data_IF_221728538308
#
_entry.id   IF_221728538308
#
_cell.length_a   1.000
_cell.length_b   1.000
_cell.length_c   1.000
_cell.angle_alpha   90.00
_cell.angle_beta   90.00
_cell.angle_gamma   90.00
#
_symmetry.space_group_name_H-M   'P 1'
#
loop_
_entity.id
_entity.type
_entity.pdbx_description
1 polymer ?
#
# COMPACT_ATOMS: atom_id res chain seq x y z
N UNK A 1 33.51 -37.41 -9.13
CA UNK A 1 34.44 -36.50 -7.99
C UNK A 1 33.11 -35.72 -7.79
N UNK A 2 32.93 -35.37 -6.43
CA UNK A 2 31.77 -34.74 -5.90
C UNK A 2 32.71 -33.17 -5.61
N UNK A 3 32.15 -31.71 -6.03
CA UNK A 3 32.45 -30.57 -5.81
C UNK A 3 31.69 -30.05 -5.11
N UNK A 4 31.73 -29.98 -3.37
CA UNK A 4 30.16 -29.48 -2.46
C UNK A 4 30.55 -27.84 -2.94
N UNK A 5 31.41 -26.91 -3.10
CA UNK A 5 31.68 -25.61 -3.61
C UNK A 5 30.92 -25.33 -4.90
N UNK A 6 30.73 -26.01 -5.60
CA UNK A 6 29.83 -25.57 -6.79
C UNK A 6 28.30 -25.97 -6.57
N UNK A 7 28.01 -26.62 -5.84
CA UNK A 7 26.69 -27.18 -5.70
C UNK A 7 26.10 -25.87 -4.42
N UNK A 8 26.72 -25.22 -3.58
CA UNK A 8 26.99 -24.39 -3.29
C UNK A 8 26.16 -22.67 -3.57
N UNK A 9 27.59 -22.13 -4.70
CA UNK A 9 27.38 -21.42 -5.53
C UNK A 9 26.12 -21.75 -6.52
N UNK A 10 26.17 -22.64 -6.94
CA UNK A 10 24.82 -23.24 -7.94
C UNK A 10 23.40 -22.87 -6.90
N UNK A 11 23.01 -23.18 -5.76
CA UNK A 11 22.43 -22.84 -4.24
C UNK A 11 21.77 -21.50 -4.38
N UNK A 12 23.52 -20.86 -3.98
CA UNK A 12 23.05 -19.26 -3.89
C UNK A 12 22.41 -18.60 -5.24
N UNK A 13 22.96 -19.26 -6.70
CA UNK A 13 22.27 -18.83 -7.95
C UNK A 13 20.44 -18.89 -7.77
N UNK A 14 20.10 -19.79 -7.58
CA UNK A 14 19.05 -20.53 -7.71
C UNK A 14 17.64 -19.73 -6.62
N UNK A 15 18.50 -19.92 -5.44
CA UNK A 15 18.02 -18.94 -4.43
C UNK A 15 17.83 -17.27 -4.43
N UNK A 16 18.73 -16.77 -5.12
CA UNK A 16 18.61 -15.25 -5.70
C UNK A 16 17.37 -14.87 -6.47
N UNK A 17 18.10 -15.94 -7.33
CA UNK A 17 16.70 -16.23 -8.91
C UNK A 17 15.13 -16.21 -8.47
N UNK A 18 15.11 -17.08 -7.55
CA UNK A 18 13.62 -17.78 -6.89
C UNK A 18 12.86 -16.65 -6.03
N UNK A 19 14.18 -15.95 -5.13
CA UNK A 19 13.81 -14.73 -4.43
C UNK A 19 12.79 -13.75 -5.70
N UNK A 20 14.10 -13.09 -6.52
CA UNK A 20 13.55 -11.93 -7.50
C UNK A 20 12.22 -12.39 -8.11
N UNK A 21 11.96 -13.63 -8.51
CA UNK A 21 10.99 -13.98 -9.24
C UNK A 21 9.76 -13.76 -8.31
N UNK A 22 9.50 -14.29 -7.18
CA UNK A 22 8.51 -14.28 -5.98
C UNK A 22 8.44 -12.97 -6.26
N UNK A 23 8.97 -11.80 -5.79
CA UNK A 23 9.01 -10.30 -5.89
C UNK A 23 7.27 -10.03 -7.02
N UNK A 24 7.96 -10.40 -8.52
CA UNK A 24 7.20 -10.08 -8.77
C UNK A 24 5.19 -9.91 -8.38
N UNK A 25 4.94 -11.12 -7.98
CA UNK A 25 3.28 -11.44 -7.68
C UNK A 25 3.36 -10.85 -6.72
N UNK A 26 4.24 -10.73 -5.34
CA UNK A 26 3.95 -9.71 -4.38
C UNK A 26 3.46 -8.35 -4.45
N UNK A 27 4.81 -7.65 -5.79
CA UNK A 27 4.30 -6.18 -6.32
C UNK A 27 3.03 -5.82 -7.04
N UNK A 28 2.58 -7.06 -7.68
CA UNK A 28 1.19 -7.08 -7.93
C UNK A 28 0.00 -6.78 -6.63
N UNK A 29 -0.06 -7.60 -5.85
CA UNK A 29 -0.76 -7.53 -5.01
C UNK A 29 -0.93 -6.79 -4.00
N UNK A 30 0.60 -6.01 -4.12
CA UNK A 30 0.58 -4.75 -3.37
C UNK A 30 0.05 -3.58 -3.80
N UNK A 31 0.33 -3.64 -5.35
CA UNK A 31 -0.16 -2.26 -6.15
C UNK A 31 -2.21 -2.59 -5.92
N UNK A 32 -2.56 -4.04 -6.29
CA UNK A 32 -3.67 -4.47 -6.01
C UNK A 32 -4.83 -4.16 -4.88
N UNK A 33 -3.84 -3.73 -3.88
CA UNK A 33 -4.45 -3.56 -1.97
C UNK A 33 -5.20 -1.77 -2.61
N UNK A 34 -6.36 -1.23 -3.36
CA UNK A 34 -6.84 -0.43 -2.80
C UNK A 34 -7.08 0.15 -1.61
N UNK A 35 -6.36 1.38 -1.70
CA UNK A 35 -5.62 2.07 -0.34
C UNK A 35 -4.97 1.71 0.59
N UNK A 36 -4.24 0.58 0.52
CA UNK A 36 -3.15 0.10 1.27
C UNK A 36 -1.71 1.24 1.71
N UNK A 37 -1.60 1.98 0.81
CA UNK A 37 -0.29 2.93 0.84
C UNK A 37 -1.07 3.84 1.86
N UNK A 38 -2.46 4.50 1.34
CA UNK A 38 -2.81 5.50 2.22
C UNK A 38 -3.06 5.19 3.49
N UNK A 39 -3.42 4.12 3.72
CA UNK A 39 -4.10 3.49 5.20
C UNK A 39 -2.91 2.85 5.61
N UNK A 40 -1.50 3.00 5.29
CA UNK A 40 -0.18 2.83 6.22
C UNK A 40 0.33 4.27 6.38
N UNK A 41 -0.01 5.19 5.48
CA UNK A 41 0.28 7.06 6.50
C UNK A 41 -1.07 7.21 7.19
N UNK A 42 -2.15 6.58 7.45
CA UNK A 42 -2.80 6.76 8.37
C UNK A 42 -2.81 6.14 9.84
N UNK A 43 -1.49 4.64 10.23
CA UNK A 43 -1.49 4.33 10.80
C UNK A 43 0.25 4.60 11.27
N UNK A 44 0.74 5.57 10.29
CA UNK A 44 2.08 6.23 11.28
C UNK A 44 1.45 7.27 12.07
N UNK A 45 0.58 7.99 11.90
CA UNK A 45 -0.02 8.71 12.78
C UNK A 45 -1.41 9.82 11.28
N UNK A 46 -2.50 9.62 12.45
CA UNK A 46 -3.60 10.56 11.83
C UNK A 46 -4.97 11.12 13.03
N UNK A 47 -5.26 12.05 12.00
CA UNK A 47 -5.96 12.90 12.99
C UNK A 47 -7.54 12.49 12.22
N UNK A 48 -8.89 12.54 13.10
CA UNK A 48 -10.34 12.86 12.30
C UNK A 48 -10.48 14.19 12.28
N UNK A 49 -11.15 14.91 10.95
CA UNK A 49 -11.70 16.15 11.01
C UNK A 49 -13.04 15.93 10.70
N UNK A 50 -14.18 17.08 10.88
CA UNK A 50 -15.65 17.15 9.99
C UNK A 50 -14.77 17.76 8.88
N UNK A 51 -15.67 16.85 7.95
CA UNK A 51 -16.08 17.54 6.39
C UNK A 51 -17.19 18.05 5.98
N UNK A 52 -17.45 19.32 5.04
CA UNK A 52 -18.81 19.55 4.97
C UNK A 52 -19.17 19.01 3.58
N UNK A 53 -19.54 18.11 2.97
CA UNK A 53 -20.06 18.11 1.95
C UNK A 53 -20.67 18.99 0.93
N UNK A 54 -19.96 19.48 -0.67
CA UNK A 54 -19.69 20.74 -1.36
C UNK A 54 -21.25 20.54 -2.04
N UNK A 55 -20.79 19.11 -3.10
CA UNK A 55 -21.42 18.78 -4.10
C UNK A 55 -21.48 16.92 -4.15
N UNK A 56 -22.96 16.93 -4.69
CA UNK A 56 -23.63 15.67 -4.70
C UNK A 56 -23.27 15.56 -6.05
N UNK A 57 -22.55 14.31 -7.20
CA UNK A 57 -23.12 14.53 -8.53
C UNK A 57 -23.79 12.95 -8.90
N UNK A 58 -24.99 12.50 -9.19
CA UNK A 58 -24.94 11.27 -9.61
C UNK A 58 -24.49 10.74 -10.91
N UNK A 59 -23.99 9.37 -10.62
CA UNK A 59 -23.48 8.93 -12.02
C UNK A 59 -24.54 7.97 -12.62
N UNK A 60 -24.38 7.60 -14.26
CA UNK A 60 -25.12 7.10 -14.18
C UNK A 60 -25.57 5.47 -13.81
N UNK A 61 -24.59 5.11 -12.94
CA UNK A 61 -24.89 3.92 -12.20
C UNK A 61 -25.38 4.23 -10.67
N UNK A 62 -26.63 4.33 -10.66
CA UNK A 62 -27.32 4.15 -9.42
C UNK A 62 -27.10 3.96 -8.21
N UNK A 63 -25.62 3.12 -8.35
CA UNK A 63 -25.16 2.58 -6.83
C UNK A 63 -24.22 3.58 -6.82
N UNK A 64 -23.87 4.33 -7.90
CA UNK A 64 -22.44 5.14 -7.04
C UNK A 64 -22.56 6.83 -7.17
N UNK A 65 -22.55 7.57 -6.43
CA UNK A 65 -22.11 8.70 -6.47
C UNK A 65 -21.08 9.63 -6.27
N UNK A 66 -20.72 10.39 -6.85
CA UNK A 66 -19.57 11.43 -6.66
C UNK A 66 -19.95 12.44 -5.68
N UNK A 67 -19.24 12.34 -3.99
CA UNK A 67 -19.59 13.30 -3.52
C UNK A 67 -18.05 14.29 -3.37
N UNK A 68 -18.17 16.03 -2.94
CA UNK A 68 -17.57 16.75 -3.12
C UNK A 68 -17.38 16.93 -2.11
N UNK A 69 -16.46 17.35 -0.75
CA UNK A 69 -16.81 17.76 0.49
C UNK A 69 -15.17 18.43 0.50
N UNK A 70 -15.35 19.36 1.83
CA UNK A 70 -14.14 20.41 2.43
C UNK A 70 -14.05 20.12 3.38
N UNK A 71 -12.95 19.97 3.67
CA UNK A 71 -12.65 20.09 5.52
C UNK A 71 -11.37 20.98 5.89
N UNK A 72 -11.44 21.50 7.16
CA UNK A 72 -9.95 22.07 7.77
C UNK A 72 -9.01 21.59 8.25
N UNK A 73 -7.73 21.19 7.85
CA UNK A 73 -6.83 20.39 8.66
C UNK A 73 -5.63 21.77 8.61
N UNK A 74 -5.57 22.62 9.93
CA UNK A 74 -3.69 22.73 10.10
C UNK A 74 -4.04 24.33 9.70
N UNK A 75 -5.26 24.76 9.94
CA UNK A 75 -5.58 26.14 9.10
C UNK A 75 -5.64 26.38 7.74
N UNK A 76 -5.53 25.35 6.72
CA UNK A 76 -5.94 24.96 5.49
C UNK A 76 -6.88 24.42 5.33
N UNK A 77 -7.80 25.04 4.13
CA UNK A 77 -8.75 24.26 3.74
C UNK A 77 -8.30 23.43 2.41
N UNK A 78 -8.98 21.77 2.97
CA UNK A 78 -8.90 20.67 1.36
C UNK A 78 -10.26 20.83 0.54
N UNK A 79 -9.86 20.46 -0.38
CA UNK A 79 -11.30 20.01 -0.98
C UNK A 79 -10.98 18.67 -1.71
N UNK A 80 -11.71 17.63 -1.60
CA UNK A 80 -11.45 16.48 -2.15
C UNK A 80 -13.08 15.91 -2.78
N UNK A 81 -12.83 14.89 -3.51
CA UNK A 81 -13.71 14.02 -3.99
C UNK A 81 -13.64 12.58 -3.70
N UNK A 82 -14.71 11.71 -3.04
CA UNK A 82 -14.73 10.21 -2.81
C UNK A 82 -15.95 9.63 -3.68
N UNK A 83 -15.94 8.50 -4.33
CA UNK A 83 -17.05 7.62 -5.25
C UNK A 83 -17.64 6.85 -3.78
N UNK A 84 -18.86 7.22 -3.23
CA UNK A 84 -19.44 6.62 -2.47
C UNK A 84 -20.04 5.32 -3.52
N UNK A 85 -19.70 3.87 -2.76
CA UNK A 85 -21.05 2.40 -3.70
C UNK A 85 -22.04 2.35 -2.39
N UNK A 86 -23.19 2.64 -2.69
CA UNK A 86 -24.67 2.57 -1.88
C UNK A 86 -24.35 1.31 -1.38
N UNK A 87 -23.87 0.39 -1.50
CA UNK A 87 -23.84 -1.40 -1.23
C UNK A 87 -22.87 -1.36 -0.47
N UNK A 88 -21.76 -0.61 0.06
CA UNK A 88 -21.07 -0.21 0.94
C UNK A 88 -21.07 0.54 2.07
N UNK A 89 -21.95 1.97 1.66
CA UNK A 89 -22.23 3.20 2.24
C UNK A 89 -23.52 3.17 2.01
N UNK A 90 -24.38 2.53 3.09
CA UNK A 90 -26.18 3.27 2.09
C UNK A 90 -26.53 4.37 3.05
N UNK A 91 -25.60 5.05 3.11
CA UNK A 91 -25.95 6.39 4.03
C UNK A 91 -26.56 7.82 2.27
N UNK A 92 -28.08 7.84 2.80
CA UNK A 92 -27.89 8.90 1.72
C UNK A 92 -27.43 10.31 2.46
N UNK A 93 -26.46 10.67 1.69
CA UNK A 93 -25.91 12.57 1.98
C UNK A 93 -26.74 13.52 1.66
N UNK A 94 -26.74 14.54 1.54
CA UNK A 94 -27.42 16.03 1.30
C UNK A 94 -26.16 16.68 1.13
N UNK A 95 -26.58 18.03 0.51
CA UNK A 95 -25.45 18.96 0.56
C UNK A 95 -25.71 19.42 2.03
N UNK A 96 -24.39 20.26 2.49
CA UNK A 96 -24.24 20.91 3.39
C UNK A 96 -24.24 19.52 4.90
N UNK A 97 -24.18 18.31 4.10
CA UNK A 97 -24.01 17.35 5.62
C UNK A 97 -22.87 17.24 5.98
N UNK A 98 -22.48 16.82 7.19
CA UNK A 98 -21.24 16.38 7.51
C UNK A 98 -20.80 14.76 7.50
N UNK A 99 -19.31 14.67 7.03
CA UNK A 99 -18.75 13.33 6.58
C UNK A 99 -17.85 13.21 7.47
N UNK A 100 -17.19 11.91 8.44
CA UNK A 100 -16.15 12.20 9.24
C UNK A 100 -14.94 11.65 7.78
N UNK A 101 -13.94 12.64 8.32
CA UNK A 101 -12.45 11.88 7.28
C UNK A 101 -11.26 12.25 8.36
N UNK A 102 -10.65 11.17 7.81
CA UNK A 102 -9.33 10.58 8.44
C UNK A 102 -8.23 11.57 7.48
N UNK A 103 -7.16 12.11 7.97
CA UNK A 103 -6.24 12.41 7.63
C UNK A 103 -4.76 12.44 7.65
N UNK A 104 -3.91 12.31 7.56
CA UNK A 104 -2.42 11.92 8.41
C UNK A 104 -2.05 12.98 8.42
N UNK A 105 -1.20 13.10 10.12
CA UNK A 105 -0.59 14.25 10.93
C UNK A 105 0.67 14.16 10.21
N UNK A 106 1.52 13.69 9.15
CA UNK A 106 2.54 14.17 8.19
C UNK A 106 2.12 15.13 6.98
N UNK A 107 0.86 14.52 6.63
CA UNK A 107 0.30 15.34 5.00
C UNK A 107 -1.17 15.07 5.23
N UNK A 108 -1.57 16.43 5.42
CA UNK A 108 -3.37 16.50 5.37
C UNK A 108 -3.92 16.14 4.29
N UNK A 109 -3.07 16.27 3.16
CA UNK A 109 -3.66 15.64 1.68
C UNK A 109 -3.54 14.38 1.62
N UNK A 110 -2.97 13.93 2.44
CA UNK A 110 -3.39 12.14 2.36
C UNK A 110 -4.53 11.51 3.32
N UNK A 111 -5.66 11.49 3.02
CA UNK A 111 -6.68 11.85 3.43
C UNK A 111 -7.46 9.81 3.27
N UNK A 112 -8.73 9.96 3.65
CA UNK A 112 -9.72 9.22 3.24
C UNK A 112 -10.81 9.11 4.25
N UNK A 113 -12.35 9.12 3.71
CA UNK A 113 -13.58 8.87 4.25
C UNK A 113 -13.43 7.46 5.38
N UNK A 114 -13.77 7.94 6.59
CA UNK A 114 -14.08 7.02 7.49
C UNK A 114 -14.63 5.87 7.37
N UNK A 115 -15.60 5.63 6.23
CA UNK A 115 -16.17 4.96 5.96
C UNK A 115 -15.43 3.57 5.31
N UNK A 116 -14.37 4.74 3.86
CA UNK A 116 -13.52 4.07 3.30
C UNK A 116 -12.29 3.00 4.12
N UNK A 117 -11.86 3.79 5.44
CA UNK A 117 -10.56 3.66 6.17
C UNK A 117 -11.33 2.11 7.10
N UNK A 118 -12.47 2.02 7.63
CA UNK A 118 -13.44 1.02 8.54
C UNK A 118 -13.24 -0.03 7.11
N UNK A 119 -13.39 0.26 5.51
CA UNK A 119 -13.15 -1.28 4.88
C UNK A 119 -12.29 -1.58 4.48
N UNK A 120 -11.52 -0.40 4.63
CA UNK A 120 -9.55 -0.62 4.30
C UNK A 120 -8.66 -1.26 5.12
N UNK A 121 -9.48 -2.00 5.88
CA UNK A 121 -8.26 -2.47 6.91
C UNK A 121 -7.64 -3.77 6.41
N UNK A 122 -8.15 -4.48 5.96
CA UNK A 122 -7.64 -5.88 5.20
C UNK A 122 -6.81 -5.11 4.26
N UNK A 123 -6.90 -4.18 2.91
CA UNK A 123 -6.05 -3.78 2.29
C UNK A 123 -4.75 -3.40 2.92
N UNK A 124 -4.66 -2.62 3.92
CA UNK A 124 -3.31 -2.41 4.48
C UNK A 124 -2.50 -3.26 5.26
N UNK A 125 -3.39 -4.40 5.65
CA UNK A 125 -2.37 -5.62 6.33
C UNK A 125 -2.01 -6.25 4.68
N UNK A 126 -2.42 -6.44 3.64
CA UNK A 126 -2.04 -6.95 2.61
C UNK A 126 -1.29 -6.23 2.06
N UNK A 127 -0.73 -4.75 1.47
CA UNK A 127 -0.06 -4.20 1.34
C UNK A 127 1.74 -4.27 2.56
N UNK A 128 1.30 -4.01 3.80
CA UNK A 128 2.53 -4.24 4.72
C UNK A 128 3.18 -5.41 4.76
N UNK A 129 2.05 -6.45 4.67
CA UNK A 129 2.56 -7.80 4.53
C UNK A 129 3.62 -8.47 3.14
N UNK A 130 2.72 -7.84 1.70
CA UNK A 130 3.05 -7.86 0.57
C UNK A 130 5.24 -6.43 0.12
N UNK A 131 4.80 -6.11 1.39
CA UNK A 131 5.66 -4.70 1.48
C UNK A 131 6.58 -5.29 2.14
N UNK A 132 6.72 -6.02 3.08
CA UNK A 132 6.99 -6.51 4.43
C UNK A 132 8.63 -7.73 3.19
N UNK A 133 7.49 -8.42 2.90
CA UNK A 133 7.97 -9.74 2.30
C UNK A 133 9.01 -9.26 1.07
N UNK A 134 8.80 -8.37 -0.02
CA UNK A 134 9.60 -7.78 -0.89
C UNK A 134 10.91 -7.48 -0.50
N UNK A 135 11.25 -6.61 0.96
CA UNK A 135 12.11 -6.20 1.29
C UNK A 135 12.76 -7.17 2.05
N UNK A 136 11.90 -8.11 2.59
CA UNK A 136 12.93 -9.49 2.86
C UNK A 136 13.52 -10.24 1.90
N UNK A 137 13.30 -10.50 0.53
CA UNK A 137 13.73 -10.91 -0.65
C UNK A 137 14.64 -10.54 -0.97
N UNK A 138 14.34 -9.13 -1.12
CA UNK A 138 15.03 -8.11 -1.55
C UNK A 138 16.95 -8.55 -0.48
N UNK A 139 16.64 -8.39 0.36
CA UNK A 139 17.64 -8.85 0.97
C UNK A 139 18.78 -10.07 1.40
N UNK A 140 17.63 -11.20 1.08
CA UNK A 140 17.65 -12.31 1.37
C UNK A 140 18.84 -12.35 -0.61
N UNK A 141 18.40 -11.64 -1.17
CA UNK A 141 18.63 -12.17 -2.84
C UNK A 141 20.00 -10.82 -2.40
N UNK A 142 20.46 -10.16 -2.36
CA UNK A 142 21.53 -9.30 -1.62
C UNK A 142 22.62 -10.33 -1.30
N UNK A 143 21.88 -10.70 0.18
CA UNK A 143 22.70 -11.64 0.90
C UNK A 143 23.46 -13.19 -0.12
N UNK A 144 22.91 -13.51 -0.60
CA UNK A 144 23.34 -14.72 -1.78
C UNK A 144 23.97 -14.11 -2.61
N UNK A 145 23.61 -13.10 -3.32
CA UNK A 145 24.89 -12.66 -4.18
C UNK A 145 26.00 -12.19 -4.09
N UNK A 146 26.05 -11.72 -2.79
CA UNK A 146 27.52 -10.96 -2.13
C UNK A 146 28.27 -12.59 -1.73
N UNK A 147 27.67 -13.36 -1.30
CA UNK A 147 28.20 -14.76 -0.75
C UNK A 147 28.70 -15.50 -2.17
N UNK A 148 28.11 -15.37 -2.89
CA UNK A 148 28.33 -15.92 -4.42
C UNK A 148 29.29 -15.07 -5.13
N UNK A 149 29.82 -14.15 -5.37
CA UNK A 149 30.69 -13.30 -5.42
C UNK A 149 32.21 -13.35 -4.47
N UNK A 150 31.66 -13.96 -3.42
CA UNK A 150 33.08 -14.40 -2.25
C UNK A 150 33.50 -15.41 -2.65
N UNK A 151 32.83 -16.94 -2.80
CA UNK A 151 33.25 -17.79 -3.30
C UNK A 151 33.47 -17.67 -4.63
N UNK A 152 33.26 -16.97 -5.49
CA UNK A 152 34.10 -16.45 -6.69
C UNK A 152 35.21 -16.24 -6.73
N UNK A 153 35.73 -14.81 -5.81
CA UNK A 153 36.93 -14.68 -5.74
C UNK A 153 38.35 -15.56 -5.03
N UNK A 154 37.53 -15.98 -4.01
CA UNK A 154 38.18 -17.48 -3.56
C UNK A 154 39.00 -18.24 -4.42
N UNK A 155 37.84 -18.83 -5.53
CA UNK A 155 38.48 -19.62 -7.19
C UNK A 155 39.81 -19.23 -7.73
N UNK A 156 39.52 -17.71 -7.93
CA UNK A 156 40.76 -17.31 -8.62
C UNK A 156 41.99 -17.85 -7.64
N UNK A 157 42.67 -17.34 -6.47
CA UNK A 157 43.45 -17.46 -5.61
C UNK A 157 44.53 -19.16 -5.73
N UNK A 158 43.39 -19.84 -6.08
CA UNK A 158 43.82 -21.65 -6.06
C UNK A 158 43.79 -21.94 -7.16
#
# INVERSE_FOLDING_TARGET
MYYPREEKRDFLATLSTLSLIAIVPLAILALMSNHGATSLFMLLGSQQAQASITEIQNTPNPDLNIITYSYDADGTTFTDTYTQNRQNDPVSYATDDTIAVIHSTWSPSIKMTQANYDASGTDARVFIGCTTAIILLLGLSFFALTRQRKHAAEDFYY
#
